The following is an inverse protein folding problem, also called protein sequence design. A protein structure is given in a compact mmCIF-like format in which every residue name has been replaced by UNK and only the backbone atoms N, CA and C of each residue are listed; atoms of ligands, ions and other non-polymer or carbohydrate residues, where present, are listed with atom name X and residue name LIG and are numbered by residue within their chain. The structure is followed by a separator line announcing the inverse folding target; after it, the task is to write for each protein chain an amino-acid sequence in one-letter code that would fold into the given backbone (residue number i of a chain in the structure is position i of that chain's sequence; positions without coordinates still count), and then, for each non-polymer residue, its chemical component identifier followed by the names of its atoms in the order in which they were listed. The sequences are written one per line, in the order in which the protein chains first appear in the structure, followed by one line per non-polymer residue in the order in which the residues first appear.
data_IF_225648132653
#
_entry.id   IF_225648132653
#
_cell.length_a   1.000
_cell.length_b   1.000
_cell.length_c   1.000
_cell.angle_alpha   90.00
_cell.angle_beta   90.00
_cell.angle_gamma   90.00
#
_symmetry.space_group_name_H-M   'P 1'
#
loop_
_entity.id
_entity.type
_entity.pdbx_description
1 polymer ?
#
# COMPACT_ATOMS: atom_id res chain seq x y z
N UNK A 1 -11.91 23.26 -25.46
CA UNK A 1 -10.73 24.13 -26.26
C UNK A 1 -10.14 23.19 -27.61
N UNK A 2 -9.22 23.04 -27.81
CA UNK A 2 -8.33 22.79 -29.14
C UNK A 2 -8.01 20.96 -28.86
N UNK A 3 -8.05 20.29 -30.06
CA UNK A 3 -7.44 19.08 -29.80
C UNK A 3 -6.15 19.12 -30.09
N UNK A 4 -5.25 18.47 -28.86
CA UNK A 4 -3.35 18.44 -29.07
C UNK A 4 -2.94 17.15 -28.42
N UNK A 5 -3.96 15.72 -28.88
CA UNK A 5 -3.30 15.19 -28.26
C UNK A 5 -2.43 14.41 -29.04
N UNK A 6 -1.35 13.55 -27.81
CA UNK A 6 0.31 13.22 -28.02
C UNK A 6 0.70 14.55 -29.27
N UNK A 7 0.60 15.58 -28.69
CA UNK A 7 1.34 17.16 -29.99
C UNK A 7 2.89 16.94 -28.71
N UNK A 8 3.68 17.32 -29.52
CA UNK A 8 4.92 17.51 -28.99
C UNK A 8 5.14 19.19 -28.95
N UNK A 9 4.74 19.21 -27.67
CA UNK A 9 5.03 20.84 -27.10
C UNK A 9 6.09 21.29 -26.51
N UNK A 10 7.38 20.49 -26.40
CA UNK A 10 8.50 20.61 -25.68
C UNK A 10 9.22 21.53 -25.61
N UNK A 11 9.38 22.67 -24.72
CA UNK A 11 10.10 23.56 -24.56
C UNK A 11 9.32 24.63 -25.38
N UNK A 12 7.93 24.55 -25.31
CA UNK A 12 7.10 25.61 -26.48
C UNK A 12 7.06 26.90 -25.34
N UNK A 13 6.86 28.38 -25.61
CA UNK A 13 6.38 29.02 -24.69
C UNK A 13 4.61 29.18 -25.12
N UNK A 14 3.83 28.62 -24.22
CA UNK A 14 2.70 28.56 -24.06
C UNK A 14 1.95 29.53 -22.85
N UNK A 15 2.73 30.66 -22.71
CA UNK A 15 2.42 31.45 -21.85
C UNK A 15 1.44 32.43 -22.18
N UNK A 16 0.61 32.98 -20.79
CA UNK A 16 -1.12 33.36 -21.04
C UNK A 16 -1.70 33.16 -22.21
N UNK A 17 -1.32 31.31 -22.53
CA UNK A 17 -1.99 30.62 -23.46
C UNK A 17 -3.52 30.57 -22.68
N UNK A 18 -4.63 30.23 -23.50
CA UNK A 18 -6.00 30.10 -23.38
C UNK A 18 -6.05 28.36 -23.86
N UNK A 19 -6.00 27.43 -23.17
CA UNK A 19 -6.47 25.92 -23.48
C UNK A 19 -7.63 25.62 -22.66
N UNK A 20 -8.92 26.24 -22.63
CA UNK A 20 -9.84 25.88 -22.10
C UNK A 20 -10.20 24.77 -22.35
N UNK A 21 -10.78 23.97 -21.70
CA UNK A 21 -11.70 22.14 -22.22
C UNK A 21 -10.59 21.77 -23.22
N UNK A 22 -9.38 22.07 -23.24
CA UNK A 22 -8.38 21.35 -24.69
C UNK A 22 -8.28 20.13 -24.48
N UNK A 23 -8.12 19.31 -25.52
CA UNK A 23 -7.22 18.44 -24.82
C UNK A 23 -6.18 17.56 -25.62
N UNK A 24 -5.45 17.90 -24.26
CA UNK A 24 -3.88 17.30 -24.58
C UNK A 24 -3.75 15.94 -24.09
N UNK A 25 -4.31 14.58 -23.90
CA UNK A 25 -4.27 13.67 -23.50
C UNK A 25 -2.86 12.89 -24.24
N UNK A 26 -2.05 12.68 -23.39
CA UNK A 26 -0.43 12.21 -23.88
C UNK A 26 0.16 12.96 -24.72
N UNK A 27 0.24 14.42 -24.40
CA UNK A 27 0.80 15.58 -24.97
C UNK A 27 2.00 15.92 -24.03
N UNK A 28 3.01 15.94 -24.77
CA UNK A 28 4.26 16.22 -24.46
C UNK A 28 4.85 17.68 -24.45
N UNK A 29 4.25 18.27 -22.87
CA UNK A 29 4.74 19.78 -22.89
C UNK A 29 6.37 19.85 -21.77
N UNK A 30 6.73 18.87 -21.54
CA UNK A 30 8.52 18.90 -21.02
C UNK A 30 9.16 20.36 -21.19
N UNK A 31 9.65 20.88 -20.10
CA UNK A 31 10.15 22.60 -20.50
C UNK A 31 9.51 23.38 -20.89
N UNK A 32 8.25 23.15 -20.76
CA UNK A 32 7.19 24.06 -21.41
C UNK A 32 7.18 25.46 -20.36
N UNK A 33 7.32 27.00 -20.95
CA UNK A 33 6.86 28.13 -20.17
C UNK A 33 5.36 27.98 -20.17
N UNK A 34 4.75 28.04 -19.48
CA UNK A 34 3.22 27.71 -18.68
C UNK A 34 2.85 28.71 -18.00
N UNK A 35 3.54 29.79 -17.91
CA UNK A 35 3.23 30.87 -16.82
C UNK A 35 2.14 31.88 -17.63
N UNK A 36 1.11 31.69 -16.44
CA UNK A 36 -0.30 32.00 -16.40
C UNK A 36 -1.11 31.83 -17.69
N UNK A 37 -0.80 30.26 -17.85
CA UNK A 37 -1.57 29.72 -18.87
C UNK A 37 -2.90 29.09 -18.00
N UNK A 38 -4.16 29.19 -19.23
CA UNK A 38 -5.71 28.59 -18.52
C UNK A 38 -5.62 27.17 -19.30
N UNK A 39 -5.78 26.54 -18.48
CA UNK A 39 -6.11 24.88 -18.51
C UNK A 39 -7.51 24.35 -17.94
N UNK A 40 -8.24 25.38 -17.67
CA UNK A 40 -9.54 24.80 -17.05
C UNK A 40 -10.49 23.90 -17.67
N UNK A 41 -10.90 22.94 -16.97
CA UNK A 41 -11.51 22.23 -17.63
C UNK A 41 -10.51 21.10 -18.65
N UNK A 42 -9.43 21.20 -19.39
CA UNK A 42 -8.63 20.69 -19.95
C UNK A 42 -8.39 19.44 -19.51
N UNK A 43 -8.35 18.41 -20.53
CA UNK A 43 -7.77 16.95 -20.26
C UNK A 43 -6.06 16.53 -20.33
N UNK A 44 -5.04 16.63 -19.65
CA UNK A 44 -4.00 16.16 -19.17
C UNK A 44 -3.50 15.13 -19.19
N UNK A 45 -4.73 14.07 -19.37
CA UNK A 45 -4.32 12.68 -19.18
C UNK A 45 -2.83 11.58 -19.78
N UNK A 46 -2.35 11.65 -18.98
CA UNK A 46 -1.26 10.67 -19.36
C UNK A 46 -0.04 11.79 -19.78
N UNK A 47 -0.09 13.26 -19.95
CA UNK A 47 0.46 14.67 -20.59
C UNK A 47 2.07 14.29 -19.57
N UNK A 48 2.75 15.13 -20.10
CA UNK A 48 4.69 15.23 -20.08
C UNK A 48 4.58 16.37 -19.16
N UNK A 49 4.79 17.16 -17.94
CA UNK A 49 5.37 18.03 -17.47
C UNK A 49 6.45 18.56 -16.94
N UNK A 50 6.73 17.72 -17.19
CA UNK A 50 8.46 17.24 -16.81
C UNK A 50 9.35 18.71 -16.89
N UNK A 51 9.93 19.17 -16.11
CA UNK A 51 10.81 20.43 -16.36
C UNK A 51 9.67 21.77 -16.87
N UNK A 52 8.71 21.77 -16.76
CA UNK A 52 7.77 23.40 -17.18
C UNK A 52 7.55 23.97 -16.10
N UNK A 53 7.49 24.95 -16.37
CA UNK A 53 7.28 26.38 -15.59
C UNK A 53 5.69 26.42 -15.52
N UNK A 54 4.81 26.61 -13.91
CA UNK A 54 4.07 26.64 -13.42
C UNK A 54 3.37 27.61 -13.04
N UNK A 55 3.61 28.65 -13.12
CA UNK A 55 4.04 29.83 -12.32
C UNK A 55 2.11 30.51 -12.76
N UNK A 56 1.48 30.93 -11.56
CA UNK A 56 0.35 31.42 -12.17
C UNK A 56 -0.87 30.46 -12.62
N UNK A 57 -0.35 29.63 -13.29
CA UNK A 57 -0.87 28.18 -14.26
C UNK A 57 -2.25 27.95 -13.34
N UNK A 58 -3.57 28.19 -14.19
CA UNK A 58 -4.97 27.50 -13.80
C UNK A 58 -5.23 26.07 -14.75
N UNK A 59 -5.44 24.74 -13.80
CA UNK A 59 -5.87 23.30 -13.93
C UNK A 59 -6.83 23.27 -13.26
N UNK A 60 -7.32 24.13 -12.54
CA UNK A 60 -9.13 24.16 -12.13
C UNK A 60 -9.84 23.47 -12.79
N UNK A 61 -10.30 22.49 -11.99
CA UNK A 61 -11.18 21.30 -13.09
C UNK A 61 -10.50 20.42 -14.10
N UNK A 62 -9.60 20.33 -14.24
CA UNK A 62 -8.71 19.63 -15.15
C UNK A 62 -8.18 18.15 -15.01
N UNK A 63 -8.20 17.19 -16.08
CA UNK A 63 -7.59 16.28 -15.99
C UNK A 63 -6.50 15.51 -15.60
N UNK A 64 -6.29 15.40 -14.50
CA UNK A 64 -4.04 15.14 -14.51
C UNK A 64 -4.23 13.86 -14.03
N UNK A 65 -5.26 12.48 -14.31
CA UNK A 65 -4.80 11.13 -14.23
C UNK A 65 -3.51 10.93 -14.64
N UNK A 66 -2.39 10.43 -14.49
CA UNK A 66 -1.43 9.98 -15.25
C UNK A 66 -0.63 10.89 -15.22
N UNK A 67 -0.41 12.25 -15.40
CA UNK A 67 0.43 13.05 -15.70
C UNK A 67 1.54 12.78 -15.47
N UNK A 68 2.47 12.84 -15.90
CA UNK A 68 4.19 12.61 -15.39
C UNK A 68 4.91 14.07 -15.42
N UNK A 69 5.59 14.44 -14.42
CA UNK A 69 5.82 15.51 -13.86
C UNK A 69 7.19 15.05 -12.93
N UNK A 70 7.97 16.22 -12.38
CA UNK A 70 9.29 16.32 -11.60
C UNK A 70 10.20 17.57 -12.26
N UNK A 71 10.64 18.05 -11.71
CA UNK A 71 11.60 18.91 -11.50
C UNK A 71 10.98 20.52 -12.01
N UNK A 72 9.56 20.25 -11.81
CA UNK A 72 8.95 21.97 -12.23
C UNK A 72 9.20 22.93 -11.40
N UNK A 73 9.35 24.22 -12.71
CA UNK A 73 9.96 25.21 -12.11
C UNK A 73 9.03 26.66 -11.78
N UNK A 74 9.11 27.29 -10.66
CA UNK A 74 8.90 27.76 -9.78
C UNK A 74 9.82 29.18 -9.90
N UNK A 75 9.41 30.35 -10.84
CA UNK A 75 10.47 31.61 -10.82
C UNK A 75 10.08 32.66 -10.17
N UNK A 76 10.85 33.31 -9.36
CA UNK A 76 10.78 34.47 -9.05
C UNK A 76 10.72 35.53 -9.70
N UNK A 77 9.96 36.01 -11.12
CA UNK A 77 9.86 36.99 -11.44
C UNK A 77 9.43 38.24 -10.96
N UNK A 78 9.61 38.67 -9.89
CA UNK A 78 9.48 40.00 -9.16
C UNK A 78 8.33 40.42 -8.90
N UNK A 79 7.07 39.21 -9.18
CA UNK A 79 5.44 39.69 -9.00
C UNK A 79 5.19 39.10 -7.77
N UNK A 80 3.82 39.78 -7.66
CA UNK A 80 2.98 38.82 -6.64
C UNK A 80 2.67 37.44 -6.94
N UNK A 81 2.69 36.69 -6.41
CA UNK A 81 2.73 35.18 -7.05
C UNK A 81 1.03 35.03 -6.82
N UNK A 82 0.05 34.32 -7.93
CA UNK A 82 -1.26 33.97 -7.89
C UNK A 82 -0.58 32.29 -7.81
N UNK A 83 -1.60 31.83 -6.21
CA UNK A 83 -1.14 30.48 -6.36
C UNK A 83 -1.49 29.47 -7.32
N UNK A 84 -0.98 28.66 -8.21
CA UNK A 84 -1.13 27.76 -9.31
C UNK A 84 -2.07 26.90 -8.68
N UNK A 85 -3.21 27.10 -9.64
CA UNK A 85 -4.38 26.82 -8.96
C UNK A 85 -4.78 25.42 -9.40
N UNK A 86 -4.97 24.30 -8.75
CA UNK A 86 -4.84 23.10 -9.12
C UNK A 86 -6.38 22.16 -8.47
N UNK A 87 -6.97 21.10 -9.29
CA UNK A 87 -7.70 20.30 -8.92
C UNK A 87 -7.60 20.10 -7.44
N UNK A 88 -9.11 19.48 -7.28
CA UNK A 88 -8.91 18.96 -5.82
C UNK A 88 -8.55 17.79 -5.30
N UNK A 89 -7.78 17.48 -4.63
CA UNK A 89 -7.07 16.23 -3.84
C UNK A 89 -5.37 16.46 -4.29
N UNK A 90 -5.20 17.38 -5.29
CA UNK A 90 -3.77 17.60 -6.13
C UNK A 90 -2.89 18.76 -4.82
N UNK A 91 -1.67 17.98 -5.27
CA UNK A 91 -0.71 19.42 -4.65
C UNK A 91 0.37 19.70 -5.12
N UNK A 92 1.37 20.25 -5.05
CA UNK A 92 2.92 19.96 -5.11
C UNK A 92 3.80 19.95 -4.09
N UNK A 93 5.17 19.04 -4.56
CA UNK A 93 5.67 18.65 -3.52
C UNK A 93 7.38 18.15 -4.10
N UNK A 94 7.85 18.95 -3.78
CA UNK A 94 9.38 18.86 -4.70
C UNK A 94 9.30 18.98 -6.07
N UNK A 95 8.83 19.76 -6.53
CA UNK A 95 8.96 19.62 -8.29
C UNK A 95 8.10 19.13 -8.83
N UNK A 96 6.97 17.59 -8.32
CA UNK A 96 6.10 17.16 -8.71
C UNK A 96 4.99 17.72 -8.23
N UNK A 97 3.67 17.09 -9.43
CA UNK A 97 1.96 17.07 -9.36
C UNK A 97 2.47 15.93 -8.07
N UNK A 98 1.43 16.08 -7.26
CA UNK A 98 0.95 14.70 -6.25
C UNK A 98 -0.44 15.08 -6.14
N UNK A 99 -1.22 13.61 -6.45
CA UNK A 99 -2.37 13.52 -6.73
C UNK A 99 -2.95 11.69 -6.87
N UNK A 100 -4.25 11.90 -7.39
CA UNK A 100 -4.55 10.59 -7.76
C UNK A 100 -4.60 10.03 -9.11
N UNK A 101 -3.50 8.83 -8.75
CA UNK A 101 -3.12 8.51 -10.26
C UNK A 101 -2.17 8.69 -11.09
N UNK A 102 -1.21 10.12 -10.54
CA UNK A 102 -0.64 10.92 -10.94
C UNK A 102 0.84 9.43 -11.21
N UNK A 103 1.61 9.84 -12.27
CA UNK A 103 3.07 9.06 -12.56
C UNK A 103 4.38 10.26 -11.87
N UNK A 104 4.46 9.32 -10.64
CA UNK A 104 5.31 9.43 -9.80
C UNK A 104 6.35 8.18 -9.83
N UNK A 105 6.94 7.24 -10.85
CA UNK A 105 7.97 6.36 -11.04
C UNK A 105 8.88 7.25 -11.01
N UNK A 106 10.17 6.74 -10.28
CA UNK A 106 11.16 7.12 -10.28
C UNK A 106 11.16 8.65 -9.41
N UNK A 107 9.95 9.00 -8.94
CA UNK A 107 10.37 9.84 -8.51
C UNK A 107 10.84 10.70 -6.88
N UNK A 108 11.49 11.38 -6.38
CA UNK A 108 12.76 11.91 -5.75
C UNK A 108 11.53 12.85 -4.29
N UNK A 109 11.34 11.90 -3.77
CA UNK A 109 9.93 12.48 -2.56
C UNK A 109 10.85 11.82 -1.04
N UNK A 110 12.13 11.57 -0.85
CA UNK A 110 12.97 11.37 0.53
C UNK A 110 12.55 12.56 1.48
N UNK A 111 12.18 12.41 2.61
CA UNK A 111 12.32 13.34 3.96
C UNK A 111 10.70 13.90 3.25
N UNK A 112 9.65 13.91 2.92
CA UNK A 112 8.90 15.00 2.51
C UNK A 112 7.29 14.57 3.63
N UNK A 113 6.69 15.51 3.67
CA UNK A 113 5.45 15.32 4.52
C UNK A 113 4.34 14.43 3.70
N UNK A 114 3.96 14.03 3.31
CA UNK A 114 2.71 13.73 2.48
C UNK A 114 1.03 13.19 2.86
N UNK A 115 1.13 13.65 4.75
CA UNK A 115 0.08 13.51 5.41
C UNK A 115 -1.21 13.28 4.51
N UNK A 116 -1.85 12.72 4.61
CA UNK A 116 -3.43 12.50 4.48
C UNK A 116 -3.94 12.81 2.97
N UNK A 117 -2.58 12.59 2.01
CA UNK A 117 -3.11 12.71 0.67
C UNK A 117 -3.80 12.24 0.32
N UNK A 118 -4.55 12.32 -0.76
CA UNK A 118 -4.93 11.06 -2.38
C UNK A 118 -3.85 10.46 -2.66
N UNK A 119 -3.49 9.53 -3.18
CA UNK A 119 -2.76 8.27 -3.88
C UNK A 119 -3.19 7.62 -4.85
N UNK A 120 -4.27 7.72 -4.62
CA UNK A 120 -5.12 6.04 -4.88
C UNK A 120 -4.42 6.13 -6.50
N UNK A 121 -4.68 4.85 -6.75
CA UNK A 121 -4.16 4.41 -8.33
C UNK A 121 -3.00 5.40 -8.88
N UNK A 122 -2.17 5.70 -8.34
CA UNK A 122 -0.66 6.66 -8.66
C UNK A 122 0.45 5.25 -8.80
N UNK A 123 1.15 5.68 -9.80
CA UNK A 123 2.42 4.61 -10.26
C UNK A 123 3.81 5.52 -9.07
N UNK A 124 4.18 4.79 -8.38
CA UNK A 124 5.39 5.30 -7.22
C UNK A 124 6.61 4.03 -7.48
N UNK A 125 6.09 3.43 -8.70
CA UNK A 125 7.07 2.51 -8.84
C UNK A 125 8.71 2.68 -9.18
N UNK A 126 9.82 2.72 -8.30
CA UNK A 126 10.83 2.95 -7.79
C UNK A 126 11.12 3.91 -7.18
N UNK A 127 10.21 4.85 -6.59
CA UNK A 127 10.11 6.08 -6.33
C UNK A 127 11.17 6.29 -5.26
N UNK A 128 11.61 6.94 -4.51
CA UNK A 128 12.23 7.23 -3.34
C UNK A 128 11.26 8.57 -2.56
N UNK A 129 10.66 7.24 -1.57
CA UNK A 129 10.17 7.66 -0.14
C UNK A 129 10.73 7.82 1.10
N UNK A 130 12.07 7.83 1.04
CA UNK A 130 12.73 7.25 2.30
C UNK A 130 12.23 7.93 3.31
N UNK A 131 12.23 8.25 4.72
CA UNK A 131 12.39 9.18 5.74
C UNK A 131 11.17 9.72 5.71
N UNK A 132 10.25 9.76 5.33
CA UNK A 132 9.04 10.04 4.68
C UNK A 132 7.57 10.19 5.59
N UNK A 133 6.96 11.08 5.46
CA UNK A 133 5.56 10.52 6.45
C UNK A 133 4.17 10.89 5.53
N UNK A 134 4.36 9.49 5.24
CA UNK A 134 3.11 9.18 4.47
C UNK A 134 1.77 8.57 5.24
N UNK A 135 2.19 8.99 6.73
CA UNK A 135 0.65 8.89 7.53
C UNK A 135 -0.90 9.36 6.43
N UNK A 136 -1.93 8.68 7.64
CA UNK A 136 -3.00 8.40 6.73
C UNK A 136 -3.38 8.57 5.05
N UNK A 137 -2.01 8.25 4.24
CA UNK A 137 -2.21 8.48 2.81
C UNK A 137 -3.32 7.47 2.59
N UNK A 138 -3.86 7.74 0.96
CA UNK A 138 -4.61 6.52 0.49
C UNK A 138 -3.85 6.06 -0.79
N UNK A 139 -3.08 5.22 -0.86
CA UNK A 139 -2.56 4.33 -1.72
C UNK A 139 -3.59 3.14 -2.38
N UNK A 140 -4.55 3.44 -2.47
CA UNK A 140 -5.59 2.41 -2.62
C UNK A 140 -5.28 1.61 -4.09
N UNK A 141 -5.18 0.52 -4.68
CA UNK A 141 -4.96 0.42 -5.96
C UNK A 141 -3.48 1.29 -6.51
N UNK A 142 -2.54 1.20 -5.95
CA UNK A 142 -1.32 2.24 -6.19
C UNK A 142 -0.11 1.15 -6.79
N UNK A 143 0.84 1.36 -7.68
CA UNK A 143 1.70 0.43 -8.21
C UNK A 143 3.04 1.06 -6.90
N UNK A 144 3.26 0.79 -6.02
CA UNK A 144 5.16 0.74 -5.45
C UNK A 144 6.13 -0.25 -5.46
N UNK A 145 5.99 -0.70 -6.76
CA UNK A 145 7.28 -2.09 -7.30
C UNK A 145 8.37 -1.16 -7.41
N UNK A 146 8.89 -2.09 -6.53
CA UNK A 146 10.72 -1.39 -6.14
C UNK A 146 10.41 -0.16 -5.43
N UNK A 147 9.65 0.78 -4.90
CA UNK A 147 9.77 1.96 -4.39
C UNK A 147 10.27 1.91 -3.17
N UNK A 148 11.82 2.94 -2.45
CA UNK A 148 12.11 3.09 -1.21
C UNK A 148 11.67 3.52 0.09
N UNK A 149 10.57 3.11 0.47
CA UNK A 149 10.03 3.02 1.79
C UNK A 149 10.94 2.95 2.92
N UNK A 150 12.10 2.90 2.80
CA UNK A 150 13.06 3.02 4.42
C UNK A 150 12.78 4.05 5.13
N UNK A 151 12.05 3.51 6.14
CA UNK A 151 12.68 4.71 7.43
C UNK A 151 11.68 5.42 7.73
N UNK A 152 10.27 4.83 6.55
CA UNK A 152 9.19 5.42 6.38
C UNK A 152 7.79 5.57 6.91
N UNK A 153 7.37 6.74 7.68
CA UNK A 153 5.94 6.93 8.50
C UNK A 153 4.84 6.14 7.97
N UNK A 154 4.25 5.24 8.20
CA UNK A 154 3.00 4.86 7.66
C UNK A 154 1.52 4.63 8.56
N UNK A 155 1.58 5.14 9.64
CA UNK A 155 0.44 5.29 10.25
C UNK A 155 -0.99 5.46 9.72
N UNK A 156 -1.78 4.65 10.04
CA UNK A 156 -2.97 4.54 9.19
C UNK A 156 -3.23 4.73 7.84
N UNK A 157 -2.01 4.24 7.27
CA UNK A 157 -2.40 4.30 5.44
C UNK A 157 -3.30 3.11 4.93
N UNK A 158 -4.08 3.30 3.71
CA UNK A 158 -4.44 2.26 3.20
C UNK A 158 -3.71 2.15 1.74
N UNK A 159 -3.08 0.42 1.64
CA UNK A 159 -2.66 0.00 0.93
C UNK A 159 -3.70 -1.15 -0.13
N UNK A 160 -5.02 -1.05 0.22
CA UNK A 160 -5.86 -1.87 -0.43
C UNK A 160 -5.71 -2.19 -1.61
N UNK A 161 -5.05 -3.46 -2.30
CA UNK A 161 -4.92 -3.16 -3.58
C UNK A 161 -3.54 -2.97 -4.34
N UNK A 162 -2.89 -2.34 -3.51
CA UNK A 162 -1.57 -1.99 -3.86
C UNK A 162 -0.67 -2.76 -4.32
N UNK A 163 0.42 -3.01 -5.25
CA UNK A 163 1.42 -3.63 -5.50
C UNK A 163 2.41 -3.34 -4.86
N UNK A 164 3.13 -3.65 -3.25
CA UNK A 164 4.59 -3.78 -2.84
C UNK A 164 5.34 -4.47 -3.20
N UNK A 165 5.61 -5.27 -4.27
CA UNK A 165 6.70 -6.31 -5.11
C UNK A 165 7.87 -4.99 -5.42
N UNK A 166 8.87 -6.03 -4.17
CA UNK A 166 10.24 -5.98 -4.30
C UNK A 166 10.43 -3.78 -3.61
N UNK A 167 9.68 -3.49 -2.57
CA UNK A 167 9.89 -2.49 -1.84
C UNK A 167 10.54 -2.53 -0.91
N UNK A 168 11.35 -1.65 -0.88
CA UNK A 168 12.31 -1.45 0.06
C UNK A 168 11.56 -0.58 1.84
N UNK A 169 11.28 -1.54 2.84
CA UNK A 169 10.64 -1.25 4.19
C UNK A 169 11.52 -1.54 5.60
N UNK A 170 12.58 -1.23 5.10
CA UNK A 170 13.47 -1.50 6.42
C UNK A 170 13.37 -0.32 7.80
N UNK A 171 13.12 -0.40 8.69
CA UNK A 171 12.58 0.78 9.72
C UNK A 171 11.16 1.39 8.93
N UNK A 172 10.40 0.84 8.72
CA UNK A 172 8.98 1.50 8.33
C UNK A 172 7.89 1.53 9.60
N UNK A 173 7.54 2.20 9.85
CA UNK A 173 6.46 2.19 10.96
C UNK A 173 4.92 1.72 10.42
N UNK A 174 3.96 0.78 10.25
CA UNK A 174 2.82 0.20 9.69
C UNK A 174 1.77 0.87 10.11
N UNK A 175 1.94 0.56 11.44
CA UNK A 175 0.46 0.77 12.50
C UNK A 175 -0.59 1.51 12.03
N UNK A 176 -1.80 0.93 12.02
CA UNK A 176 -2.99 1.20 11.88
C UNK A 176 -2.65 0.91 10.20
N UNK A 177 -2.05 0.91 9.29
CA UNK A 177 -2.05 0.46 8.12
C UNK A 177 -2.91 -0.70 7.33
N UNK A 178 -3.74 -0.57 6.46
CA UNK A 178 -5.05 -1.72 5.54
C UNK A 178 -4.07 -2.36 4.26
N UNK A 179 -3.85 -3.49 4.20
CA UNK A 179 -3.56 -3.63 3.21
C UNK A 179 -4.69 -5.17 2.70
N UNK A 180 -5.43 -4.86 2.55
CA UNK A 180 -6.42 -5.94 2.05
C UNK A 180 -6.92 -6.23 0.30
N UNK A 181 -6.36 -6.93 -0.04
CA UNK A 181 -5.99 -7.68 -1.52
C UNK A 181 -4.34 -6.81 -2.34
N UNK A 182 -3.43 -6.26 -1.52
CA UNK A 182 -2.21 -5.90 -1.61
C UNK A 182 -1.26 -6.73 -2.08
N UNK A 183 -0.50 -6.70 -2.97
CA UNK A 183 0.25 -7.73 -3.72
C UNK A 183 2.00 -7.41 -3.17
N UNK A 184 2.79 -8.25 -3.04
CA UNK A 184 4.47 -8.05 -2.76
C UNK A 184 4.68 -8.33 -1.61
N UNK A 185 3.50 -8.59 -0.60
CA UNK A 185 3.80 -8.37 0.84
C UNK A 185 4.86 -9.88 1.19
N UNK A 186 5.69 -10.67 0.12
CA UNK A 186 6.55 -11.75 0.85
C UNK A 186 7.67 -11.37 0.96
N UNK A 187 8.13 -9.87 0.35
CA UNK A 187 9.15 -9.31 0.23
C UNK A 187 9.57 -8.30 1.57
N UNK A 188 8.62 -7.81 2.17
CA UNK A 188 8.64 -6.81 3.49
C UNK A 188 9.18 -7.63 4.54
N UNK A 189 9.51 -8.95 4.75
CA UNK A 189 9.81 -10.14 5.69
C UNK A 189 11.35 -9.67 6.20
N UNK A 190 12.08 -8.73 6.63
CA UNK A 190 13.21 -8.83 7.25
C UNK A 190 13.05 -8.18 8.94
N UNK A 191 13.47 -8.67 9.83
CA UNK A 191 13.70 -8.66 11.37
C UNK A 191 12.18 -8.63 11.60
N UNK A 192 11.57 -9.28 12.69
CA UNK A 192 10.52 -9.57 13.79
C UNK A 192 9.97 -9.02 14.91
N UNK A 193 9.66 -7.86 14.73
CA UNK A 193 8.74 -7.47 16.44
C UNK A 193 7.23 -7.82 15.86
N UNK A 194 6.91 -9.44 15.74
CA UNK A 194 5.29 -9.78 16.06
C UNK A 194 4.53 -8.70 15.51
N UNK A 195 3.95 -7.55 14.99
CA UNK A 195 2.47 -6.77 15.05
C UNK A 195 1.88 -6.90 14.20
N UNK A 196 2.14 -7.36 12.88
CA UNK A 196 1.33 -7.88 12.19
C UNK A 196 0.52 -8.93 12.45
N UNK A 197 0.22 -9.86 13.72
CA UNK A 197 -1.02 -10.73 13.90
C UNK A 197 -1.80 -9.92 14.34
N UNK A 198 -2.33 -8.87 13.95
CA UNK A 198 -3.52 -8.29 14.25
C UNK A 198 -4.86 -9.06 13.19
N UNK A 199 -4.44 -9.60 12.81
CA UNK A 199 -5.27 -10.91 12.29
C UNK A 199 -4.86 -12.01 12.99
N UNK A 200 -4.90 -12.22 14.28
CA UNK A 200 -5.13 -13.53 14.63
C UNK A 200 -6.69 -13.71 14.11
N UNK A 201 -6.86 -14.47 12.45
CA UNK A 201 -7.92 -14.90 11.50
C UNK A 201 -9.31 -15.51 12.31
N UNK A 202 -10.66 -14.56 12.46
CA UNK A 202 -11.48 -14.48 13.54
C UNK A 202 -11.42 -15.98 13.68
N UNK A 203 -11.51 -17.61 12.65
CA UNK A 203 -11.42 -18.66 13.02
C UNK A 203 -10.05 -19.03 13.64
N UNK A 204 -8.92 -18.95 13.58
CA UNK A 204 -8.23 -19.24 14.72
C UNK A 204 -8.25 -18.63 15.98
N UNK A 205 -9.03 -17.41 16.29
CA UNK A 205 -9.53 -17.05 17.42
C UNK A 205 -10.96 -17.81 18.13
N UNK A 206 -11.73 -18.08 16.79
CA UNK A 206 -12.85 -19.03 17.20
C UNK A 206 -12.39 -20.97 17.85
N UNK A 207 -11.23 -20.95 16.95
CA UNK A 207 -10.67 -22.47 17.12
C UNK A 207 -9.90 -22.39 18.58
N UNK A 208 -9.50 -21.47 19.07
CA UNK A 208 -8.86 -21.24 20.10
C UNK A 208 -9.76 -21.25 21.53
N UNK A 209 -10.84 -20.56 20.92
CA UNK A 209 -12.19 -20.18 22.23
C UNK A 209 -12.65 -22.07 22.32
N UNK A 210 -13.07 -22.37 20.99
CA UNK A 210 -13.44 -23.63 21.51
C UNK A 210 -12.69 -24.89 22.06
N UNK A 211 -11.60 -24.47 21.65
CA UNK A 211 -10.57 -25.39 22.35
C UNK A 211 -10.02 -25.54 23.93
N UNK A 212 -9.95 -23.97 24.51
CA UNK A 212 -10.05 -23.67 25.54
C UNK A 212 -11.45 -24.36 26.39
N UNK A 213 -12.52 -24.29 25.83
CA UNK A 213 -13.67 -24.68 25.98
C UNK A 213 -13.33 -26.56 26.79
N UNK A 214 -12.18 -26.96 25.81
CA UNK A 214 -11.79 -28.71 25.59
C UNK A 214 -11.33 -28.82 26.50
N UNK A 215 -10.12 -27.98 27.07
CA UNK A 215 -9.03 -28.13 28.04
C UNK A 215 -9.45 -28.05 29.39
N UNK A 216 -10.75 -27.51 30.11
CA UNK A 216 -11.11 -27.44 31.49
C UNK A 216 -10.59 -28.89 32.07
N UNK A 217 -11.51 -29.86 31.23
CA UNK A 217 -11.39 -31.52 31.49
C UNK A 217 -10.07 -32.09 31.61
N UNK A 218 -8.90 -31.62 30.98
CA UNK A 218 -7.79 -32.29 30.59
C UNK A 218 -7.06 -32.50 30.81
N UNK A 219 -6.18 -33.77 31.13
CA UNK A 219 -4.37 -33.28 31.32
C UNK A 219 -3.94 -33.37 30.11
N UNK A 220 -3.37 -32.21 29.63
CA UNK A 220 -2.41 -31.91 28.93
C UNK A 220 -2.74 -30.64 27.87
N UNK A 221 -1.85 -30.11 27.42
CA UNK A 221 -1.77 -28.69 26.83
C UNK A 221 -2.24 -29.33 24.92
N UNK A 222 -3.23 -28.59 24.51
CA UNK A 222 -3.16 -28.43 22.97
C UNK A 222 -2.97 -27.20 22.31
N UNK A 223 -1.54 -27.30 21.51
CA UNK A 223 -1.13 -26.16 21.53
C UNK A 223 -0.92 -26.38 19.49
N UNK A 224 -1.53 -24.70 18.79
CA UNK A 224 -1.89 -25.12 17.49
C UNK A 224 -0.66 -23.64 16.97
N UNK A 225 0.33 -24.55 16.61
CA UNK A 225 1.70 -23.58 15.79
C UNK A 225 1.13 -23.38 14.41
N UNK A 226 0.76 -21.96 14.01
CA UNK A 226 0.40 -21.73 12.39
C UNK A 226 1.65 -21.00 11.94
N UNK A 227 2.53 -21.27 11.12
CA UNK A 227 3.11 -20.82 9.95
C UNK A 227 3.60 -21.36 8.60
N UNK A 228 3.98 -20.09 7.63
CA UNK A 228 4.06 -20.74 6.58
C UNK A 228 2.82 -21.30 5.80
N UNK A 229 1.84 -20.85 5.95
CA UNK A 229 0.09 -21.63 5.54
C UNK A 229 -0.42 -22.86 5.84
N UNK A 230 0.98 -23.16 6.90
CA UNK A 230 -0.12 -24.49 7.22
C UNK A 230 -0.27 -24.72 8.95
N UNK A 231 -1.09 -24.71 9.52
CA UNK A 231 -1.26 -25.12 10.77
C UNK A 231 -0.77 -27.06 11.34
N UNK A 232 0.01 -26.57 12.02
CA UNK A 232 0.71 -28.04 12.96
C UNK A 232 -0.19 -27.90 14.40
N UNK A 233 -1.01 -29.34 14.64
CA UNK A 233 -1.59 -29.12 15.53
C UNK A 233 -0.36 -30.09 16.83
N UNK A 234 0.05 -29.34 17.56
CA UNK A 234 1.21 -29.98 18.75
C UNK A 234 0.39 -30.73 20.43
N UNK A 235 -0.15 -32.08 20.40
CA UNK A 235 -0.48 -31.92 22.16
C UNK A 235 0.46 -32.31 22.51
N UNK A 236 0.72 -31.61 23.65
CA UNK A 236 1.83 -31.16 24.69
C UNK A 236 1.37 -31.86 25.87
N UNK A 237 1.62 -33.19 25.95
CA UNK A 237 1.07 -34.22 27.08
C UNK A 237 1.74 -33.79 28.02
N UNK A 238 1.18 -32.97 28.99
CA UNK A 238 2.33 -33.03 30.36
C UNK A 238 2.44 -34.49 31.65
N UNK A 239 3.34 -34.50 31.87
CA UNK A 239 3.69 -36.05 32.92
C UNK A 239 2.47 -36.14 33.86
N UNK A 240 1.02 -36.08 33.53
CA UNK A 240 0.08 -36.70 34.52
C UNK A 240 -0.10 -38.17 35.19
N UNK A 241 -0.04 -38.99 36.02
CA UNK A 241 -0.05 -40.24 36.48
C UNK A 241 -1.23 -41.02 36.10
N UNK A 242 -2.20 -40.40 35.52
CA UNK A 242 -3.50 -41.00 34.40
C UNK A 242 -3.05 -41.54 33.68
N UNK A 243 -2.01 -41.15 32.83
CA UNK A 243 -1.65 -41.86 31.89
C UNK A 243 -1.64 -43.81 31.52
N UNK A 244 -2.11 -44.36 32.22
CA UNK A 244 -2.26 -45.84 32.40
C UNK A 244 -3.17 -46.62 31.05
N UNK A 245 -3.50 -45.16 30.13
CA UNK A 245 -4.68 -46.05 29.15
C UNK A 245 -4.70 -46.06 27.99
N UNK A 246 -3.31 -45.77 27.59
CA UNK A 246 -2.53 -45.53 25.90
C UNK A 246 -1.92 -47.03 25.96
N UNK A 247 -2.82 -47.11 24.43
CA UNK A 247 -1.92 -48.14 23.57
C UNK A 247 -1.05 -48.30 22.50
N UNK A 248 0.08 -48.65 22.69
CA UNK A 248 1.23 -48.43 21.67
C UNK A 248 1.03 -49.76 20.70
N UNK A 249 1.20 -49.86 19.31
CA UNK A 249 1.38 -50.45 18.27
C UNK A 249 2.64 -50.31 17.86
N UNK A 250 3.76 -50.64 17.09
CA UNK A 250 4.56 -50.40 16.52
C UNK A 250 5.13 -49.61 15.70
N UNK A 251 4.29 -48.58 15.01
CA UNK A 251 4.06 -47.79 14.19
C UNK A 251 3.32 -46.51 15.07
N UNK A 252 1.95 -47.11 16.00
CA UNK A 252 1.36 -45.61 15.75
C UNK A 252 0.88 -45.86 17.54
N UNK A 253 1.15 -44.82 18.14
CA UNK A 253 0.20 -44.49 19.67
C UNK A 253 -1.47 -44.18 19.39
N UNK A 254 -2.32 -44.80 19.88
CA UNK A 254 -4.02 -44.69 19.39
C UNK A 254 -4.25 -44.71 21.33
N UNK A 255 -5.33 -43.83 21.19
CA UNK A 255 -6.39 -43.80 22.57
C UNK A 255 -7.44 -43.65 21.60
N UNK A 256 -8.57 -44.52 21.76
CA UNK A 256 -9.65 -44.42 21.95
C UNK A 256 -10.28 -43.59 23.46
N UNK A 257 -11.13 -42.61 22.92
CA UNK A 257 -11.80 -42.79 24.01
C UNK A 257 -13.67 -41.75 23.47
N UNK A 258 -14.02 -43.04 24.60
CA UNK A 258 -15.57 -42.75 24.87
C UNK A 258 -16.03 -40.98 25.09
N UNK A 259 -17.23 -40.56 24.45
CA UNK A 259 -17.60 -39.17 25.19
C UNK A 259 -19.39 -39.40 25.45
N UNK A 260 -19.43 -39.20 26.00
CA UNK A 260 -21.44 -39.02 26.64
C UNK A 260 -22.17 -38.62 25.97
N UNK A 261 -21.98 -38.55 24.73
CA UNK A 261 -23.06 -38.14 23.60
C UNK A 261 -23.60 -39.68 23.53
N UNK A 262 -23.16 -40.44 23.62
CA UNK A 262 -23.84 -41.21 23.26
C UNK A 262 -24.24 -42.22 21.78
N UNK A 263 -23.18 -41.07 20.75
CA UNK A 263 -23.43 -41.65 19.00
C UNK A 263 -21.98 -41.84 18.51
N UNK A 264 -21.22 -41.32 18.82
CA UNK A 264 -19.52 -41.06 17.91
C UNK A 264 -18.60 -41.70 18.83
N UNK A 265 -18.42 -42.59 17.99
CA UNK A 265 -16.90 -43.03 18.48
C UNK A 265 -15.55 -42.23 17.85
N UNK A 266 -14.47 -41.67 17.84
CA UNK A 266 -13.96 -41.32 17.05
C UNK A 266 -11.99 -42.03 17.56
N UNK A 267 -11.79 -42.12 16.19
CA UNK A 267 -10.35 -42.38 16.26
C UNK A 267 -9.28 -41.31 16.09
N UNK A 268 -8.18 -40.99 16.71
CA UNK A 268 -6.87 -40.54 16.26
C UNK A 268 -5.24 -41.09 16.16
N UNK A 269 -5.15 -40.69 15.27
CA UNK A 269 -3.83 -41.56 14.66
C UNK A 269 -2.57 -40.84 14.55
N UNK A 270 -2.10 -40.68 15.52
CA UNK A 270 -0.74 -39.46 15.15
C UNK A 270 0.45 -40.48 14.21
N UNK A 271 0.76 -40.05 12.87
CA UNK A 271 1.73 -40.40 12.29
C UNK A 271 2.93 -39.64 12.27
N UNK A 272 3.58 -40.48 11.60
CA UNK A 272 5.32 -39.71 11.80
C UNK A 272 5.79 -38.98 10.66
#
# INVERSE_FOLDING_TARGET
GADLRTSNLRGADLSVANLENANLENADLSGADLYAADFNGADLNGAILTGAKLNNTDFSASNLDGVISGQLIFDDRGGILEPITLPREWTIINGYLIGPKANLSDAQLSGRNLTGLNLSGADLSRADLSGSNLNKVNLQGANLQGANLGETSLAGTNFNGADLSRAIVAGTNFNESSFAGAIGLEDLVLEVPLLLLNAKDERITELEARLADYQNERAGTIVINASNGKAILSLNIEKSDNLKTWQKTDQNITKIIELNDGKKFYRFTLDK
#
